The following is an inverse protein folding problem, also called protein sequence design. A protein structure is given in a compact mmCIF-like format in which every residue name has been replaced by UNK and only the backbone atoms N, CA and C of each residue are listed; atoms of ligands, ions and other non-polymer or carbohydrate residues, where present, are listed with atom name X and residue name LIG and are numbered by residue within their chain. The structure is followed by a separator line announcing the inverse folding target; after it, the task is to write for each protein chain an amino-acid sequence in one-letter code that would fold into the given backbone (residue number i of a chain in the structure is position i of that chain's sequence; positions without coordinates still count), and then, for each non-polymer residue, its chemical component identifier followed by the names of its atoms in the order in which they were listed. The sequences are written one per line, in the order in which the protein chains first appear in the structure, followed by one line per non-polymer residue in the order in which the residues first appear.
data_IF_448318753370
#
_entry.id   IF_448318753370
#
_cell.length_a   1.000
_cell.length_b   1.000
_cell.length_c   1.000
_cell.angle_alpha   90.00
_cell.angle_beta   90.00
_cell.angle_gamma   90.00
#
_symmetry.space_group_name_H-M   'P 1'
#
loop_
_entity.id
_entity.type
_entity.pdbx_description
1 polymer ?
#
# COMPACT_ATOMS: atom_id res chain seq x y z
N UNK A 1 -27.02 15.62 4.91
CA UNK A 1 -27.62 14.34 4.18
C UNK A 1 -27.16 14.34 3.04
N UNK A 2 -26.73 13.47 2.57
CA UNK A 2 -26.13 13.26 1.12
C UNK A 2 -27.20 11.88 0.48
N UNK A 3 -27.70 11.87 0.05
CA UNK A 3 -28.85 10.95 -0.50
C UNK A 3 -28.00 9.90 -1.04
N UNK A 4 -28.30 8.60 -0.91
CA UNK A 4 -27.55 7.61 -1.74
C UNK A 4 -27.36 7.13 -3.44
N UNK A 5 -29.06 7.70 -3.74
CA UNK A 5 -29.92 7.25 -5.11
C UNK A 5 -28.79 8.56 -6.21
N UNK A 6 -28.08 9.45 -6.04
CA UNK A 6 -27.73 10.33 -7.10
C UNK A 6 -26.14 9.87 -7.31
N UNK A 7 -26.12 9.18 -8.44
CA UNK A 7 -24.84 9.44 -8.92
C UNK A 7 -24.05 10.39 -8.80
N UNK A 8 -22.92 10.96 -7.75
CA UNK A 8 -22.78 12.47 -7.62
C UNK A 8 -21.90 12.87 -9.53
N UNK A 9 -21.57 11.92 -10.19
CA UNK A 9 -20.78 11.96 -11.29
C UNK A 9 -21.50 12.29 -12.75
N UNK A 10 -22.75 11.94 -12.58
CA UNK A 10 -23.54 12.04 -13.57
C UNK A 10 -24.28 13.67 -14.15
N UNK A 11 -23.82 14.32 -12.99
CA UNK A 11 -24.20 16.37 -13.15
C UNK A 11 -22.97 16.50 -13.43
N UNK A 12 -21.93 16.32 -13.59
CA UNK A 12 -20.40 16.90 -14.00
C UNK A 12 -20.72 16.81 -15.45
N UNK A 13 -19.46 17.71 -16.04
CA UNK A 13 -19.22 18.27 -17.85
C UNK A 13 -18.48 16.63 -17.86
N UNK A 14 -18.06 16.84 -18.97
CA UNK A 14 -17.24 15.24 -19.75
C UNK A 14 -15.85 15.84 -19.50
N UNK A 15 -15.28 16.82 -18.91
CA UNK A 15 -14.04 17.34 -18.48
C UNK A 15 -13.18 16.74 -17.07
N UNK A 16 -14.92 17.67 -16.42
CA UNK A 16 -14.73 17.13 -15.08
C UNK A 16 -15.04 15.89 -14.61
N UNK A 17 -15.54 14.79 -15.24
CA UNK A 17 -15.18 13.50 -15.09
C UNK A 17 -14.15 12.92 -15.22
N UNK A 18 -13.29 13.36 -16.58
CA UNK A 18 -12.40 13.11 -16.86
C UNK A 18 -11.23 13.36 -15.85
N UNK A 19 -10.76 14.50 -15.07
CA UNK A 19 -10.40 15.42 -14.40
C UNK A 19 -10.31 14.39 -13.00
N UNK A 20 -11.81 14.30 -12.45
CA UNK A 20 -11.80 12.85 -11.22
C UNK A 20 -11.64 12.27 -11.10
N UNK A 21 -11.69 11.41 -12.36
CA UNK A 21 -11.40 9.96 -12.51
C UNK A 21 -9.80 9.93 -12.52
N UNK A 22 -9.08 10.88 -12.93
CA UNK A 22 -7.31 11.06 -13.12
C UNK A 22 -7.18 11.28 -11.00
N UNK A 23 -7.79 12.09 -10.63
CA UNK A 23 -7.78 12.20 -9.37
C UNK A 23 -8.48 11.20 -8.45
N UNK A 24 -9.22 10.36 -8.61
CA UNK A 24 -9.55 9.20 -7.87
C UNK A 24 -8.18 8.20 -8.52
N UNK A 25 -7.70 7.96 -9.40
CA UNK A 25 -6.84 6.62 -9.60
C UNK A 25 -5.42 7.32 -8.69
N UNK A 26 -5.43 8.65 -8.61
CA UNK A 26 -3.73 9.09 -7.86
C UNK A 26 -4.14 8.89 -6.04
N UNK A 27 -5.27 9.01 -6.20
CA UNK A 27 -5.66 8.91 -4.29
C UNK A 27 -5.90 7.39 -4.04
N UNK A 28 -6.14 6.46 -4.78
CA UNK A 28 -6.53 4.94 -5.10
C UNK A 28 -4.91 4.84 -4.49
N UNK A 29 -4.27 5.03 -5.74
CA UNK A 29 -2.34 4.27 -5.67
C UNK A 29 -2.08 4.81 -4.26
N UNK A 30 -2.24 6.39 -3.71
CA UNK A 30 -1.61 7.23 -2.18
C UNK A 30 -2.33 6.02 -1.24
N UNK A 31 -3.74 5.23 -1.14
CA UNK A 31 -4.25 4.93 -0.33
C UNK A 31 -3.47 3.05 -0.48
N UNK A 32 -3.53 2.65 -1.49
CA UNK A 32 -2.66 1.44 -1.78
C UNK A 32 -0.93 1.38 -1.14
N UNK A 33 -0.32 2.16 -1.32
CA UNK A 33 0.90 2.72 -0.78
C UNK A 33 0.52 3.11 0.70
N UNK A 34 -0.20 3.82 1.22
CA UNK A 34 -0.90 3.80 2.82
C UNK A 34 -0.66 2.36 3.69
N UNK A 35 -1.85 1.72 3.15
CA UNK A 35 -2.18 0.06 3.33
C UNK A 35 -0.57 -1.11 3.34
N UNK A 36 0.28 -0.54 2.06
CA UNK A 36 1.59 -1.22 2.05
C UNK A 36 2.29 -0.38 3.21
N UNK A 37 2.51 -0.01 3.51
CA UNK A 37 3.58 1.03 4.35
C UNK A 37 2.76 0.24 6.20
N UNK A 38 1.31 0.50 6.69
CA UNK A 38 1.03 -0.32 7.75
C UNK A 38 0.95 -1.44 7.71
N UNK A 39 0.92 -2.61 6.44
CA UNK A 39 1.26 -4.05 7.23
C UNK A 39 2.70 -4.31 6.88
N UNK A 40 3.38 -3.28 6.33
CA UNK A 40 4.74 -3.31 6.68
C UNK A 40 5.62 -3.37 8.01
N UNK A 41 4.80 -1.93 8.53
CA UNK A 41 5.27 -1.81 10.16
C UNK A 41 4.40 -2.77 10.65
N UNK A 42 3.06 -3.30 10.93
CA UNK A 42 2.83 -4.57 11.87
C UNK A 42 3.83 -5.71 11.49
N UNK A 43 4.01 -6.34 10.44
CA UNK A 43 5.03 -7.25 10.12
C UNK A 43 6.36 -7.32 10.76
N UNK A 44 6.92 -6.12 10.30
CA UNK A 44 8.52 -5.81 10.38
C UNK A 44 9.11 -5.17 12.26
N UNK A 45 7.90 -4.44 12.37
CA UNK A 45 8.41 -3.84 14.00
C UNK A 45 8.44 -4.89 14.83
N UNK A 46 7.56 -5.68 15.37
CA UNK A 46 7.53 -6.68 16.40
C UNK A 46 9.15 -7.60 16.04
N UNK A 47 9.96 -7.76 14.94
CA UNK A 47 10.43 -8.26 14.50
C UNK A 47 12.31 -8.08 14.61
N UNK A 48 12.33 -6.90 14.41
CA UNK A 48 13.10 -5.98 14.10
C UNK A 48 13.20 -5.32 15.30
N UNK A 49 12.38 -4.25 15.62
CA UNK A 49 12.39 -3.20 16.89
C UNK A 49 12.40 -3.71 18.46
N UNK A 50 13.64 -3.32 19.02
CA UNK A 50 13.59 -4.24 20.68
C UNK A 50 12.95 -3.32 21.82
N UNK A 51 13.97 -1.76 21.56
CA UNK A 51 14.17 -0.92 22.57
C UNK A 51 13.26 0.31 22.03
N UNK A 52 12.37 1.03 22.68
CA UNK A 52 12.16 2.25 21.83
C UNK A 52 12.84 3.30 22.59
N UNK A 53 13.52 3.88 21.49
CA UNK A 53 14.94 5.02 21.75
C UNK A 53 14.21 6.23 20.56
N UNK A 54 15.05 7.30 20.66
CA UNK A 54 14.94 8.62 19.54
C UNK A 54 14.93 8.30 18.36
N UNK A 55 16.07 7.20 17.88
CA UNK A 55 16.45 6.69 16.57
C UNK A 55 16.59 5.62 16.47
N UNK A 56 15.90 4.59 15.88
CA UNK A 56 16.50 2.91 15.30
C UNK A 56 18.17 3.30 15.59
N UNK A 57 18.88 2.14 15.98
CA UNK A 57 20.57 1.90 15.92
C UNK A 57 20.75 0.94 14.66
N UNK A 58 21.78 1.03 14.43
CA UNK A 58 22.33 0.04 13.37
C UNK A 58 21.61 -1.11 13.13
N UNK A 59 21.60 -1.80 13.90
CA UNK A 59 21.19 -2.93 13.93
C UNK A 59 19.47 -3.36 13.15
N UNK A 60 18.41 -2.43 14.23
CA UNK A 60 17.41 -1.92 13.83
C UNK A 60 16.84 -1.59 12.34
N UNK A 61 17.81 -0.74 11.90
CA UNK A 61 17.92 -0.19 10.64
C UNK A 61 17.89 -1.01 9.41
N UNK A 62 18.77 -1.75 9.62
CA UNK A 62 19.26 -3.05 8.87
C UNK A 62 18.35 -4.38 8.61
N UNK A 63 17.66 -4.40 9.84
CA UNK A 63 16.85 -5.48 10.21
C UNK A 63 15.52 -5.03 9.73
N UNK A 64 15.35 -3.78 9.53
CA UNK A 64 14.04 -3.12 8.83
C UNK A 64 14.04 -3.21 7.33
N UNK A 65 15.32 -2.93 7.15
CA UNK A 65 15.36 -3.12 5.69
C UNK A 65 15.87 -4.39 5.03
N UNK A 66 15.72 -5.39 5.75
CA UNK A 66 16.19 -6.80 4.97
C UNK A 66 14.66 -6.97 5.44
N UNK A 67 13.97 -6.83 6.09
CA UNK A 67 12.87 -7.51 6.74
C UNK A 67 11.50 -6.85 5.36
N UNK A 68 11.37 -5.62 5.13
CA UNK A 68 10.66 -5.22 3.76
C UNK A 68 11.25 -5.57 2.64
N UNK A 69 12.46 -5.62 2.42
CA UNK A 69 13.15 -6.29 0.88
C UNK A 69 12.57 -8.09 1.13
N UNK A 70 12.88 -9.23 2.04
CA UNK A 70 12.67 -10.35 2.06
C UNK A 70 10.98 -10.66 2.12
N UNK A 71 9.60 -9.26 2.30
CA UNK A 71 8.75 -9.63 2.34
C UNK A 71 8.44 -9.80 1.10
N UNK A 72 8.98 -8.26 0.27
CA UNK A 72 8.60 -8.29 -1.42
C UNK A 72 9.16 -9.14 -2.38
N UNK A 73 10.43 -10.16 -2.05
CA UNK A 73 10.84 -10.96 -2.60
C UNK A 73 9.69 -12.36 -2.75
N UNK A 74 9.12 -13.07 -1.11
CA UNK A 74 8.61 -14.02 -0.28
C UNK A 74 6.87 -13.78 -1.96
N UNK A 75 6.50 -11.99 -1.72
CA UNK A 75 5.35 -12.07 -2.09
C UNK A 75 5.78 -12.30 -3.69
N UNK A 76 6.67 -11.60 -4.36
CA UNK A 76 6.52 -12.30 -6.05
C UNK A 76 7.15 -13.38 -6.53
N UNK A 77 7.82 -14.11 -5.52
CA UNK A 77 7.75 -15.49 -5.62
C UNK A 77 6.40 -16.12 -6.04
N UNK A 78 5.19 -15.98 -4.55
CA UNK A 78 3.88 -16.38 -4.56
C UNK A 78 3.60 -16.35 -5.67
N UNK A 79 3.18 -15.16 -6.09
CA UNK A 79 2.57 -14.26 -6.91
C UNK A 79 3.08 -15.29 -8.32
N UNK A 80 4.52 -15.11 -8.62
CA UNK A 80 5.16 -15.99 -9.91
C UNK A 80 4.43 -17.44 -9.98
N UNK A 81 4.53 -18.01 -8.74
CA UNK A 81 4.08 -19.43 -8.09
C UNK A 81 2.39 -19.83 -8.90
N UNK A 82 1.75 -19.26 -8.19
CA UNK A 82 0.63 -19.33 -9.04
C UNK A 82 0.21 -18.69 -10.39
N UNK A 83 0.76 -17.76 -11.17
CA UNK A 83 0.72 -17.70 -12.08
C UNK A 83 1.01 -19.01 -13.07
N UNK A 84 2.10 -19.30 -12.56
CA UNK A 84 2.76 -20.95 -13.62
C UNK A 84 1.63 -21.55 -13.28
N UNK A 85 1.24 -22.13 -12.33
CA UNK A 85 0.21 -23.09 -11.86
C UNK A 85 -1.13 -23.37 -12.69
N UNK A 86 -1.18 -21.55 -12.94
CA UNK A 86 -2.91 -21.23 -14.07
C UNK A 86 -2.55 -21.62 -15.55
N UNK A 87 -1.43 -21.90 -16.12
CA UNK A 87 -1.12 -22.23 -17.67
C UNK A 87 -1.43 -23.93 -17.22
#
# INVERSE_FOLDING_TARGET
MADPSKNPIADLSETQQLELSKFIETEQQKVKLQQAIHQFTATCWPKCVGTIGNKFDKSEEQCLQNCVERFLDCNFHIIKSLESTRK
#
